data_IF_704008793629
#
_entry.id   IF_704008793629
#
_cell.length_a   1.000
_cell.length_b   1.000
_cell.length_c   1.000
_cell.angle_alpha   90.00
_cell.angle_beta   90.00
_cell.angle_gamma   90.00
#
_symmetry.space_group_name_H-M   'P 1'
#
loop_
_entity.id
_entity.type
_entity.pdbx_description
1 polymer ?
#
# COMPACT_ATOMS: atom_id res chain seq x y z
N UNK A 1 9.53 14.49 9.10
CA UNK A 1 9.49 13.55 8.16
C UNK A 1 9.64 12.05 9.00
N UNK A 2 8.46 11.70 9.68
CA UNK A 2 8.29 10.27 9.99
C UNK A 2 7.31 9.58 9.69
N UNK A 3 6.27 9.76 8.51
CA UNK A 3 5.02 9.24 8.00
C UNK A 3 5.15 7.72 7.25
N UNK A 4 6.23 7.60 7.06
CA UNK A 4 6.66 5.88 6.10
C UNK A 4 6.91 5.20 7.37
N UNK A 5 7.17 5.37 8.86
CA UNK A 5 6.95 4.04 9.62
C UNK A 5 5.77 3.37 10.52
N UNK A 6 4.78 4.02 10.94
CA UNK A 6 3.69 3.88 11.18
C UNK A 6 2.74 2.45 10.42
N UNK A 7 3.03 2.90 8.54
CA UNK A 7 2.20 1.45 7.51
C UNK A 7 3.16 0.86 7.57
N UNK A 8 4.19 0.58 7.56
CA UNK A 8 5.55 -1.05 7.61
C UNK A 8 5.10 -1.40 9.09
N UNK A 9 5.03 -1.08 10.09
CA UNK A 9 4.78 -1.62 11.58
C UNK A 9 2.96 -2.16 11.50
N UNK A 10 1.79 -1.75 10.69
CA UNK A 10 0.97 -2.36 10.37
C UNK A 10 0.93 -3.14 9.51
N UNK A 11 1.61 -3.43 8.52
CA UNK A 11 1.89 -4.96 7.75
C UNK A 11 2.51 -6.01 8.27
N UNK A 12 3.31 -6.00 9.25
CA UNK A 12 3.97 -6.75 10.08
C UNK A 12 2.53 -7.23 11.17
N UNK A 13 1.82 -6.84 11.47
CA UNK A 13 0.77 -7.15 12.08
C UNK A 13 -0.29 -7.77 11.43
N UNK A 14 -0.80 -7.25 10.58
CA UNK A 14 -1.79 -7.85 9.39
C UNK A 14 -1.50 -8.11 7.96
N UNK A 15 -1.11 -8.74 7.26
CA UNK A 15 -0.30 -8.68 6.20
C UNK A 15 -1.62 -8.91 4.75
N UNK A 16 -2.88 -8.93 5.19
CA UNK A 16 -4.23 -9.12 4.50
C UNK A 16 -4.75 -7.70 4.74
N UNK A 17 -4.48 -6.67 5.16
CA UNK A 17 -5.28 -5.67 4.62
C UNK A 17 -5.05 -4.94 3.26
N UNK A 18 -3.80 -5.28 2.52
CA UNK A 18 -4.05 -4.93 1.39
C UNK A 18 -4.98 -5.52 0.65
N UNK A 19 -5.43 -4.16 -0.26
CA UNK A 19 -6.34 -4.69 -1.55
C UNK A 19 -5.09 -5.32 -2.80
N UNK A 20 -5.77 -7.45 -2.16
CA UNK A 20 -5.44 -8.21 -3.84
C UNK A 20 -5.37 -7.46 -4.72
N UNK A 21 -4.37 -7.93 -5.35
CA UNK A 21 -4.25 -7.58 -7.16
C UNK A 21 -3.51 -8.87 -7.66
N UNK A 22 -3.41 -8.67 -9.27
CA UNK A 22 -2.68 -9.73 -10.00
C UNK A 22 -1.41 -10.21 -9.18
N UNK A 23 -1.17 -11.44 -9.71
CA UNK A 23 0.43 -12.25 -9.16
C UNK A 23 0.67 -11.86 -7.68
N UNK A 24 -0.12 -12.21 -7.10
CA UNK A 24 -0.17 -12.55 -5.23
C UNK A 24 0.47 -11.37 -4.72
N UNK A 25 0.41 -9.68 -5.37
CA UNK A 25 0.37 -8.69 -5.23
C UNK A 25 -0.53 -8.21 -4.33
N UNK A 26 -0.13 -7.20 -3.26
CA UNK A 26 -1.44 -6.22 -2.88
C UNK A 26 -1.07 -4.84 -2.74
N UNK A 27 -2.54 -3.61 -2.83
CA UNK A 27 -1.87 -2.53 -2.55
C UNK A 27 -2.42 -2.16 -1.09
N UNK A 28 -1.78 -1.28 -1.00
CA UNK A 28 -1.90 -0.55 0.27
C UNK A 28 -1.93 1.05 0.31
N UNK A 29 -3.67 1.74 0.27
CA UNK A 29 -3.76 3.11 0.26
C UNK A 29 -3.78 3.41 1.53
N UNK A 30 -3.01 4.80 1.83
CA UNK A 30 -2.58 5.29 3.20
C UNK A 30 -3.14 6.82 3.40
N UNK A 31 -3.69 7.16 3.78
CA UNK A 31 -4.28 8.16 3.34
C UNK A 31 -5.35 8.81 2.38
N UNK A 32 -5.89 9.79 2.37
CA UNK A 32 -6.75 10.49 1.48
C UNK A 32 -6.56 11.94 0.13
N UNK A 33 -6.56 11.94 -0.40
CA UNK A 33 -6.73 13.15 -1.19
C UNK A 33 -4.64 13.41 -2.32
N UNK A 34 -4.55 14.65 -1.61
CA UNK A 34 -3.07 15.25 -2.06
C UNK A 34 -2.29 14.45 -1.35
N UNK A 35 -2.38 14.10 -0.02
CA UNK A 35 -1.19 13.36 0.79
C UNK A 35 -1.15 11.92 0.65
N UNK A 36 -1.92 11.73 -0.26
CA UNK A 36 -2.15 9.96 -0.12
C UNK A 36 -0.91 9.10 -0.72
N UNK A 37 -0.65 7.93 0.21
CA UNK A 37 0.34 7.09 -0.66
C UNK A 37 -0.54 5.61 -1.16
N UNK A 38 0.87 5.02 -2.01
CA UNK A 38 0.00 3.69 -2.50
C UNK A 38 1.41 3.12 -1.81
N UNK A 39 1.08 2.01 -1.95
CA UNK A 39 2.27 1.06 -1.07
C UNK A 39 1.77 -0.70 -2.30
N UNK A 40 2.56 -1.03 -3.33
CA UNK A 40 2.62 -1.83 -4.02
C UNK A 40 3.83 -2.94 -3.17
N UNK A 41 2.96 -4.48 -2.42
CA UNK A 41 4.04 -5.06 -1.43
C UNK A 41 3.47 -6.81 -1.49
N UNK A 42 4.13 -7.24 -1.86
CA UNK A 42 4.22 -8.99 -1.61
C UNK A 42 4.46 -9.79 -0.51
N UNK A 43 3.66 -10.23 -0.18
CA UNK A 43 3.58 -11.50 1.10
C UNK A 43 4.69 -12.46 0.73
N UNK A 44 5.78 -13.13 1.84
CA UNK A 44 6.41 -14.31 1.36
C UNK A 44 5.73 -15.16 2.20
N UNK A 45 5.25 -15.95 2.37
CA UNK A 45 4.68 -16.95 3.45
C UNK A 45 5.58 -17.73 4.04
N UNK A 46 6.54 -18.01 3.57
CA UNK A 46 7.52 -19.07 3.84
C UNK A 46 8.85 -18.44 5.06
N UNK A 47 8.74 -17.47 5.36
CA UNK A 47 9.38 -16.32 6.08
C UNK A 47 8.52 -15.23 6.73
N UNK A 48 7.27 -15.10 6.89
CA UNK A 48 6.25 -13.67 7.15
C UNK A 48 6.84 -12.28 6.38
N UNK A 49 7.92 -12.27 5.98
CA UNK A 49 8.15 -11.09 5.00
C UNK A 49 7.78 -10.32 4.31
N UNK A 50 7.38 -9.10 4.24
CA UNK A 50 6.74 -8.27 2.95
C UNK A 50 7.98 -7.82 2.37
N UNK A 51 8.08 -7.53 1.09
CA UNK A 51 8.75 -7.09 -0.22
C UNK A 51 7.40 -5.78 -0.69
N UNK A 52 8.47 -4.88 -0.17
CA UNK A 52 7.84 -3.28 -0.67
C UNK A 52 8.23 -3.21 -2.25
N UNK A 53 7.62 -3.32 -2.78
CA UNK A 53 8.11 -2.57 -4.28
C UNK A 53 7.90 -1.62 -4.60
N UNK A 54 6.88 -0.50 -4.58
CA UNK A 54 6.99 0.71 -5.14
C UNK A 54 6.09 1.21 -3.57
N UNK A 55 6.62 2.75 -3.41
CA UNK A 55 6.02 3.53 -2.95
C UNK A 55 5.95 4.63 -3.81
N UNK A 56 4.76 5.12 -3.84
CA UNK A 56 4.18 6.42 -5.09
C UNK A 56 3.07 7.31 -3.99
N UNK A 57 3.41 8.74 -4.44
CA UNK A 57 1.62 8.99 -3.87
C UNK A 57 0.36 8.51 -5.07
N UNK A 58 -0.58 8.95 -4.57
CA UNK A 58 -1.67 8.74 -5.16
C UNK A 58 -2.07 9.53 -6.27
N UNK A 59 -1.85 10.45 -6.36
CA UNK A 59 -1.56 11.24 -7.12
C UNK A 59 -1.06 10.66 -8.28
N UNK A 60 0.14 10.39 -8.10
CA UNK A 60 1.16 9.44 -9.26
C UNK A 60 0.34 8.55 -9.96
N UNK A 61 -0.33 7.96 -9.06
CA UNK A 61 -0.89 6.29 -9.24
C UNK A 61 -1.61 6.38 -9.84
N UNK A 62 -2.58 7.59 -10.23
CA UNK A 62 -4.24 7.76 -10.93
C UNK A 62 -4.60 7.38 -9.85
N UNK A 63 -4.57 7.38 -8.52
CA UNK A 63 -5.70 7.44 -7.52
C UNK A 63 -6.95 8.85 -7.29
N UNK A 64 -6.13 9.66 -7.93
CA UNK A 64 -7.07 11.09 -7.69
C UNK A 64 -7.98 10.82 -8.70
N UNK A 65 -8.20 10.28 -9.73
CA UNK A 65 -9.56 10.31 -10.27
C UNK A 65 -10.85 8.66 -9.95
N UNK A 66 -9.86 7.83 -9.36
CA UNK A 66 -10.94 6.76 -9.36
C UNK A 66 -11.57 6.95 -7.86
N UNK A 67 -11.58 7.86 -7.08
CA UNK A 67 -12.27 8.54 -5.74
C UNK A 67 -12.91 9.34 -6.05
N UNK A 68 -12.70 10.39 -7.22
CA UNK A 68 -14.01 11.46 -7.77
C UNK A 68 -15.52 10.52 -8.17
N UNK A 69 -15.62 9.39 -8.34
CA UNK A 69 -16.87 8.61 -8.73
C UNK A 69 -17.76 7.99 -7.37
N UNK A 70 -17.48 8.48 -6.63
CA UNK A 70 -18.45 8.40 -5.07
C UNK A 70 -19.63 8.82 -5.25
#
# INVERSE_FOLDING_TARGET
>A
MHWIIAPVEILEQNLLIGRPVANSERELVIGRRSHGYLILYRHVPGIHTVFVLVICRQSEAGYSERDSAG
#
